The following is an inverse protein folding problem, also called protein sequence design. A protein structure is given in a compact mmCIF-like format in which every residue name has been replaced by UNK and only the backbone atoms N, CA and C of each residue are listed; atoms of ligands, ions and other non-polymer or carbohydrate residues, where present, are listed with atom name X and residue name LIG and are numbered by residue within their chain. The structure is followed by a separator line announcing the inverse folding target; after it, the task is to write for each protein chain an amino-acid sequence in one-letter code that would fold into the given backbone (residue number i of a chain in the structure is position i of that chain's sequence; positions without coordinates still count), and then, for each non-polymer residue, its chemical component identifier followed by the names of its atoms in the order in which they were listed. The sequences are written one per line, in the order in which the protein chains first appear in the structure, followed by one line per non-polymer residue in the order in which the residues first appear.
data_IF_524167314445
#
_entry.id   IF_524167314445
#
_cell.length_a   1.000
_cell.length_b   1.000
_cell.length_c   1.000
_cell.angle_alpha   90.00
_cell.angle_beta   90.00
_cell.angle_gamma   90.00
#
_symmetry.space_group_name_H-M   'P 1'
#
loop_
_entity.id
_entity.type
_entity.pdbx_description
1 polymer ?
#
# COMPACT_ATOMS: atom_id res chain seq x y z
N UNK A 1 -14.54 14.41 -6.98
CA UNK A 1 -14.16 14.30 -8.41
C UNK A 1 -13.60 15.21 -8.94
N UNK A 2 -11.59 14.91 -9.05
CA UNK A 2 -11.02 15.69 -8.76
C UNK A 2 -10.82 16.94 -9.79
N UNK A 3 -10.38 18.03 -9.40
CA UNK A 3 -9.48 19.46 -10.08
C UNK A 3 -8.56 19.27 -11.64
N UNK A 4 -8.29 17.75 -11.79
CA UNK A 4 -7.46 16.83 -12.93
C UNK A 4 -8.45 17.10 -14.06
N UNK A 5 -9.64 17.00 -13.67
CA UNK A 5 -10.32 16.46 -14.71
C UNK A 5 -10.44 17.91 -15.97
N UNK A 6 -10.35 19.01 -15.23
CA UNK A 6 -10.00 20.40 -16.35
C UNK A 6 -8.65 19.71 -17.14
N UNK A 7 -7.64 18.94 -17.24
CA UNK A 7 -6.55 19.49 -17.36
C UNK A 7 -6.24 18.42 -18.64
N UNK A 8 -7.01 17.38 -18.60
CA UNK A 8 -7.54 16.42 -19.50
C UNK A 8 -7.05 16.02 -20.94
N UNK A 9 -6.91 17.15 -21.61
CA UNK A 9 -7.39 17.46 -23.09
C UNK A 9 -6.38 16.82 -24.08
N UNK A 10 -5.64 15.92 -23.67
CA UNK A 10 -4.92 14.68 -24.28
C UNK A 10 -3.78 13.76 -23.35
N UNK A 11 -4.36 13.94 -21.70
CA UNK A 11 -2.94 12.97 -20.76
C UNK A 11 -4.21 11.72 -20.55
N UNK A 12 -3.56 10.34 -20.65
CA UNK A 12 -4.30 9.01 -20.03
C UNK A 12 -4.04 9.62 -18.41
N UNK A 13 -5.32 8.93 -17.33
CA UNK A 13 -5.08 9.27 -16.53
C UNK A 13 -5.25 8.10 -15.97
N UNK A 14 -4.34 7.54 -14.66
CA UNK A 14 -4.40 6.71 -14.07
C UNK A 14 -4.32 7.09 -12.09
N UNK A 15 -5.55 6.87 -11.49
CA UNK A 15 -5.69 7.06 -10.02
C UNK A 15 -5.20 5.88 -9.34
N UNK A 16 -3.96 5.34 -8.48
CA UNK A 16 -3.29 4.27 -8.01
C UNK A 16 -4.27 4.84 -6.52
N UNK A 17 -4.82 3.73 -5.83
CA UNK A 17 -5.07 4.18 -4.27
C UNK A 17 -4.49 2.47 -3.91
N UNK A 18 -3.15 3.21 -3.32
CA UNK A 18 -2.59 1.83 -2.28
C UNK A 18 -3.03 1.84 -0.75
N UNK A 19 -3.33 0.76 -0.49
CA UNK A 19 -3.47 0.09 1.36
C UNK A 19 -2.34 0.72 2.43
N UNK A 20 -2.01 0.44 3.22
CA UNK A 20 -1.02 1.10 4.48
C UNK A 20 0.35 0.14 3.71
N UNK A 21 0.95 1.37 3.42
CA UNK A 21 2.44 1.48 2.82
C UNK A 21 3.30 1.18 4.06
N UNK A 22 4.27 -0.02 3.77
CA UNK A 22 5.20 -0.29 5.00
C UNK A 22 6.74 -0.13 4.12
N UNK A 23 7.53 -0.61 4.84
CA UNK A 23 9.14 -0.94 4.50
C UNK A 23 9.10 -1.84 3.11
N UNK A 24 9.97 -1.37 2.45
CA UNK A 24 10.14 -2.30 1.00
C UNK A 24 10.75 -4.12 1.85
N UNK A 25 10.30 -4.74 0.23
CA UNK A 25 10.27 -6.04 0.34
C UNK A 25 11.80 -6.35 0.22
N UNK A 26 12.43 -5.51 -1.27
CA UNK A 26 13.28 -5.94 -2.02
C UNK A 26 14.25 -4.59 -2.27
N UNK A 27 13.74 -3.62 -3.23
CA UNK A 27 14.34 -2.81 -3.37
C UNK A 27 14.19 -0.93 -2.73
N UNK A 28 14.54 0.25 -2.50
CA UNK A 28 16.18 -0.58 -2.94
C UNK A 28 17.45 -0.75 -2.19
N UNK A 29 16.42 -1.63 -1.10
CA UNK A 29 17.25 -2.20 -0.16
C UNK A 29 16.17 -3.03 0.40
N UNK A 30 15.67 -4.23 1.29
CA UNK A 30 15.22 -4.47 2.00
C UNK A 30 14.91 -3.63 3.49
N UNK A 31 13.67 -3.88 3.97
CA UNK A 31 13.59 -2.85 5.46
C UNK A 31 14.10 -1.34 5.07
N UNK A 32 13.65 -0.63 3.67
CA UNK A 32 13.96 0.59 3.85
C UNK A 32 12.38 1.03 4.06
N UNK A 33 12.65 2.24 4.70
CA UNK A 33 11.61 3.72 5.25
C UNK A 33 11.69 4.78 5.39
N UNK A 34 11.37 5.90 4.84
CA UNK A 34 10.84 6.85 4.85
C UNK A 34 10.61 7.37 6.48
N UNK A 35 10.80 6.84 7.43
CA UNK A 35 10.24 7.49 8.76
C UNK A 35 9.63 6.41 9.49
N UNK A 36 8.82 6.52 10.89
CA UNK A 36 8.00 5.78 11.38
C UNK A 36 6.90 6.44 11.39
N UNK A 37 5.99 5.84 10.28
CA UNK A 37 4.78 6.45 10.41
C UNK A 37 3.58 5.31 10.29
N UNK A 38 2.32 5.73 11.13
CA UNK A 38 0.93 5.20 11.21
C UNK A 38 1.56 3.45 12.03
N UNK A 39 0.95 2.64 10.97
CA UNK A 39 1.53 1.00 11.53
C UNK A 39 3.02 1.18 11.67
N UNK A 40 3.85 1.67 11.40
CA UNK A 40 5.42 1.32 11.39
C UNK A 40 5.86 1.66 12.92
N UNK A 41 4.85 2.23 13.72
CA UNK A 41 5.11 2.85 15.02
C UNK A 41 4.45 1.50 15.62
N UNK A 42 3.60 1.10 15.61
CA UNK A 42 3.33 -0.48 15.89
C UNK A 42 4.16 -1.08 15.53
N UNK A 43 4.26 -1.64 14.25
CA UNK A 43 5.47 -2.80 14.32
C UNK A 43 6.68 -2.50 14.75
N UNK A 44 7.03 -1.41 15.29
CA UNK A 44 8.82 -0.99 15.69
C UNK A 44 8.42 -1.31 17.39
N UNK A 45 7.36 -0.66 17.65
CA UNK A 45 7.15 -1.12 19.54
C UNK A 45 7.13 -2.36 19.60
N UNK A 46 6.13 -3.23 18.64
CA UNK A 46 5.98 -4.63 18.81
C UNK A 46 7.59 -5.49 18.50
N UNK A 47 8.66 -5.02 17.64
CA UNK A 47 9.39 -5.75 17.52
C UNK A 47 10.72 -5.24 18.47
N UNK A 48 10.09 -4.08 19.36
CA UNK A 48 11.33 -4.06 20.60
C UNK A 48 10.26 -4.43 21.88
N UNK A 49 9.36 -5.26 21.46
CA UNK A 49 8.94 -5.70 22.80
C UNK A 49 7.64 -4.44 24.01
N UNK A 50 7.54 -3.56 23.05
CA UNK A 50 6.63 -2.48 24.16
C UNK A 50 5.51 -2.76 24.17
N UNK A 51 5.02 -3.27 23.38
CA UNK A 51 3.49 -4.06 23.23
C UNK A 51 3.48 -5.49 22.87
N UNK A 52 2.92 -6.42 23.45
CA UNK A 52 2.70 -7.95 22.47
C UNK A 52 1.20 -7.95 21.63
N UNK A 53 0.73 -7.18 21.59
CA UNK A 53 -0.60 -7.19 20.87
C UNK A 53 -1.17 -6.47 20.01
N UNK A 54 -2.37 -6.11 18.82
CA UNK A 54 -2.58 -5.10 18.40
C UNK A 54 -4.19 -5.11 18.42
N UNK A 55 -4.33 -3.94 19.21
CA UNK A 55 -6.26 -3.81 19.29
C UNK A 55 -7.21 -3.39 18.68
N UNK A 56 -7.40 -4.57 17.62
CA UNK A 56 -8.16 -4.09 16.14
C UNK A 56 -8.89 -5.39 16.77
N UNK A 57 -9.69 -5.61 15.85
CA UNK A 57 -11.14 -6.79 15.32
C UNK A 57 -10.00 -8.07 15.06
N UNK A 58 -9.82 -9.01 16.11
CA UNK A 58 -8.97 -9.99 14.90
C UNK A 58 -9.57 -10.60 13.69
N UNK A 59 -10.52 -10.59 13.52
CA UNK A 59 -11.47 -11.09 12.60
C UNK A 59 -11.02 -10.18 11.05
N UNK A 60 -10.87 -8.99 11.03
CA UNK A 60 -10.01 -8.37 10.14
C UNK A 60 -8.69 -8.19 9.70
N UNK A 61 -9.11 -8.47 8.28
CA UNK A 61 -7.38 -8.17 7.47
C UNK A 61 -6.37 -6.74 7.55
N UNK A 62 -5.86 -6.65 8.20
CA UNK A 62 -4.86 -6.01 8.30
C UNK A 62 -4.33 -5.69 7.06
N UNK A 63 -4.66 -4.97 5.92
CA UNK A 63 -4.06 -4.68 4.77
C UNK A 63 -3.08 -3.97 4.35
N UNK A 64 -2.03 -4.37 4.05
CA UNK A 64 -0.36 -3.69 4.22
C UNK A 64 0.34 -3.65 2.81
N UNK A 65 0.58 -3.02 2.04
CA UNK A 65 2.02 -3.52 0.80
C UNK A 65 2.82 -3.08 0.96
N UNK A 66 4.38 -3.92 0.69
CA UNK A 66 5.69 -3.09 0.45
C UNK A 66 5.78 -1.80 -0.20
N UNK A 67 6.28 -0.66 -0.27
CA UNK A 67 6.54 -0.05 -0.69
C UNK A 67 6.96 0.12 -2.09
N UNK A 68 8.31 -1.08 -2.77
CA UNK A 68 8.93 -1.36 -3.69
C UNK A 68 7.96 -1.93 -4.49
N UNK A 69 6.75 -2.59 -3.90
CA UNK A 69 5.35 -3.15 -4.80
C UNK A 69 4.59 -2.11 -5.57
N UNK A 70 4.13 -0.69 -4.17
CA UNK A 70 3.20 0.33 -4.87
C UNK A 70 3.98 0.64 -6.02
N UNK A 71 5.35 1.02 -6.06
CA UNK A 71 6.12 1.68 -7.33
C UNK A 71 6.19 0.99 -8.49
N UNK A 72 6.44 -0.75 -8.21
CA UNK A 72 5.99 -1.69 -9.17
C UNK A 72 4.81 -1.36 -10.01
N UNK A 73 3.65 -1.58 -9.39
CA UNK A 73 2.14 -1.82 -9.87
C UNK A 73 2.19 0.07 -10.36
N UNK A 74 3.02 1.03 -10.09
CA UNK A 74 2.51 2.19 -10.61
C UNK A 74 3.16 2.06 -12.02
N UNK A 75 4.17 1.77 -11.99
CA UNK A 75 5.24 1.77 -13.60
C UNK A 75 4.25 0.75 -14.68
N UNK A 76 3.81 -0.43 -13.90
CA UNK A 76 3.22 -1.05 -14.96
C UNK A 76 2.20 -0.67 -15.29
N UNK A 77 0.97 0.36 -14.61
CA UNK A 77 0.16 1.01 -14.60
C UNK A 77 0.01 1.62 -15.76
N UNK A 78 1.69 2.81 -15.57
CA UNK A 78 1.88 4.12 -16.42
C UNK A 78 1.91 3.29 -17.93
N UNK A 79 2.74 2.25 -18.11
CA UNK A 79 2.98 1.65 -19.15
C UNK A 79 2.19 0.53 -20.05
N UNK A 80 0.71 0.39 -19.05
CA UNK A 80 -0.60 -0.38 -19.92
C UNK A 80 -1.15 0.84 -20.12
N UNK A 81 -1.42 2.07 -20.26
CA UNK A 81 -2.16 3.01 -20.36
C UNK A 81 -1.38 4.35 -21.59
N UNK A 82 0.17 4.21 -21.05
CA UNK A 82 0.36 4.64 -22.20
C UNK A 82 -0.33 5.21 -23.86
N UNK A 83 -0.51 4.39 -24.39
CA UNK A 83 -0.90 4.60 -25.34
C UNK A 83 -2.64 4.40 -25.53
N UNK A 84 -3.40 4.81 -24.70
CA UNK A 84 -4.67 4.61 -24.45
C UNK A 84 -5.05 6.02 -24.27
N UNK A 85 -4.90 6.95 -24.60
CA UNK A 85 -6.03 8.18 -24.85
C UNK A 85 -7.24 7.95 -24.23
N UNK A 86 -7.87 8.97 -23.57
CA UNK A 86 -8.99 9.35 -22.55
C UNK A 86 -9.12 7.88 -21.45
N UNK A 87 -7.91 6.82 -21.38
CA UNK A 87 -7.99 5.95 -20.34
C UNK A 87 -8.42 6.68 -18.56
N UNK A 88 -9.58 6.38 -18.00
CA UNK A 88 -9.65 6.67 -16.94
C UNK A 88 -9.59 5.36 -15.63
N UNK A 89 -8.48 4.84 -15.03
CA UNK A 89 -8.65 3.85 -15.28
C UNK A 89 -8.41 3.78 -13.33
N UNK A 90 -8.92 3.25 -12.01
CA UNK A 90 -8.87 3.42 -10.62
C UNK A 90 -7.92 2.16 -10.43
N UNK A 91 -6.57 2.05 -9.77
CA UNK A 91 -6.37 0.84 -9.40
C UNK A 91 -6.02 0.77 -7.86
N UNK A 92 -7.03 -0.32 -7.29
CA UNK A 92 -6.92 -0.74 -5.32
C UNK A 92 -5.70 -1.47 -5.82
N UNK A 93 -4.60 -0.91 -5.02
CA UNK A 93 -3.30 -1.96 -4.85
C UNK A 93 -3.13 -2.13 -3.39
N UNK A 94 -3.38 -3.39 -2.90
CA UNK A 94 -3.22 -4.06 -1.42
C UNK A 94 -3.03 -5.44 -1.57
N UNK A 95 -2.81 -6.26 -0.32
CA UNK A 95 -2.24 -7.70 -0.19
C UNK A 95 -3.50 -8.43 0.29
N UNK A 96 -4.53 -8.01 0.55
CA UNK A 96 -5.75 -8.40 1.03
C UNK A 96 -6.40 -10.03 0.27
N UNK A 97 -6.24 -9.79 -0.81
CA UNK A 97 -7.26 -10.68 -1.73
C UNK A 97 -6.57 -11.70 -2.08
N UNK A 98 -4.57 -11.38 -2.46
CA UNK A 98 -4.00 -12.10 -2.40
C UNK A 98 -2.91 -13.05 -0.97
N UNK A 99 -2.54 -12.22 -0.07
CA UNK A 99 -2.34 -12.99 0.61
C UNK A 99 -2.43 -11.57 2.13
N UNK A 100 -3.65 -12.17 2.68
CA UNK A 100 -4.39 -11.62 3.57
C UNK A 100 -3.27 -11.43 4.82
N UNK A 101 -3.37 -10.85 5.66
CA UNK A 101 -2.68 -10.84 6.83
C UNK A 101 -3.88 -10.37 8.05
N UNK A 102 -4.22 -11.50 8.98
CA UNK A 102 -5.14 -11.06 9.83
C UNK A 102 -4.81 -11.00 10.89
N UNK A 103 -5.32 -9.93 11.56
CA UNK A 103 -4.62 -9.35 12.80
C UNK A 103 -4.78 -10.92 14.39
N UNK A 104 -5.66 -11.48 14.07
CA UNK A 104 -5.51 -12.63 15.02
C UNK A 104 -4.05 -13.11 15.21
N UNK A 105 -3.05 -13.18 13.96
CA UNK A 105 -1.86 -13.37 14.59
C UNK A 105 -0.82 -12.44 15.59
N UNK A 106 -1.65 -11.58 15.66
CA UNK A 106 -0.92 -10.95 16.85
C UNK A 106 -1.74 -11.17 18.23
N UNK A 107 -2.01 -12.52 18.33
CA UNK A 107 -2.62 -12.95 19.71
C UNK A 107 -2.16 -13.01 20.68
N UNK A 108 -1.09 -12.40 21.24
CA UNK A 108 -0.39 -12.32 22.72
C UNK A 108 -0.52 -11.34 23.75
N UNK A 109 -2.15 -10.64 23.69
CA UNK A 109 -2.99 -9.97 24.54
C UNK A 109 -3.71 -11.52 24.85
#
# INVERSE_FOLDING_TARGET
MTLLEGLRQDVSLVILRPTIITSTYKEPFPGWIEGIKTIDGFITAFGRGRTSCFLADPANVLDMIPGDMVINAMIVAMVTHMNKPYSRIIYNVGSSMSNPMNISSFKNC
#
